data_IF_040185525274
#
_entry.id   IF_040185525274
#
_cell.length_a   1.000
_cell.length_b   1.000
_cell.length_c   1.000
_cell.angle_alpha   90.00
_cell.angle_beta   90.00
_cell.angle_gamma   90.00
#
_symmetry.space_group_name_H-M   'P 1'
#
loop_
_entity.id
_entity.type
_entity.pdbx_description
1 polymer ?
#
# COMPACT_ATOMS: atom_id res chain seq x y z
N UNK A 1 -29.09 -9.62 2.96
CA UNK A 1 -28.21 -8.80 3.19
C UNK A 1 -27.27 -8.44 2.11
N UNK A 2 -26.92 -6.71 1.97
CA UNK A 2 -26.51 -6.09 0.93
C UNK A 2 -26.04 -6.75 -0.55
N UNK A 3 -24.82 -7.25 0.48
CA UNK A 3 -23.94 -8.15 -0.53
C UNK A 3 -24.68 -8.61 -1.69
N UNK A 4 -25.91 -9.25 -1.37
CA UNK A 4 -26.67 -10.71 -1.67
C UNK A 4 -26.93 -10.05 -3.21
N UNK A 5 -27.75 -8.74 -3.37
CA UNK A 5 -28.22 -8.28 -4.05
C UNK A 5 -27.37 -7.28 -5.60
N UNK A 6 -26.01 -7.90 -5.42
CA UNK A 6 -24.75 -7.86 -6.63
C UNK A 6 -24.22 -8.49 -6.35
N UNK A 7 -24.96 -9.61 -7.01
CA UNK A 7 -23.62 -11.26 -6.98
C UNK A 7 -22.39 -11.19 -7.71
N UNK A 8 -22.44 -10.68 -8.64
CA UNK A 8 -21.56 -10.28 -9.94
C UNK A 8 -20.41 -9.13 -8.76
N UNK A 9 -19.35 -9.38 -8.56
CA UNK A 9 -18.28 -8.65 -7.98
C UNK A 9 -18.00 -7.34 -8.58
N UNK A 10 -18.08 -7.30 -10.20
CA UNK A 10 -17.60 -6.47 -10.88
C UNK A 10 -18.89 -5.29 -11.11
N UNK A 11 -19.61 -5.72 -10.80
CA UNK A 11 -21.06 -4.43 -10.48
C UNK A 11 -21.25 -3.97 -9.06
N UNK A 12 -20.00 -4.44 -8.22
CA UNK A 12 -20.43 -3.45 -7.20
C UNK A 12 -19.54 -2.59 -7.58
N UNK A 13 -19.91 -1.22 -6.48
CA UNK A 13 -19.08 0.45 -6.53
C UNK A 13 -17.71 -0.15 -5.75
N UNK A 14 -16.92 0.41 -6.48
CA UNK A 14 -15.70 0.67 -5.64
C UNK A 14 -15.83 1.70 -5.06
N UNK A 15 -15.47 1.76 -3.70
CA UNK A 15 -14.74 2.60 -2.87
C UNK A 15 -13.55 3.13 -1.99
N UNK A 16 -12.63 4.02 -2.56
CA UNK A 16 -11.78 4.03 -2.22
C UNK A 16 -11.36 4.40 -0.90
N UNK A 17 -11.42 4.58 0.19
CA UNK A 17 -10.56 5.23 1.63
C UNK A 17 -9.27 5.50 1.77
N UNK A 18 -9.15 6.79 1.41
CA UNK A 18 -7.72 7.27 2.23
C UNK A 18 -7.44 7.73 3.45
N UNK A 19 -6.44 7.76 4.31
CA UNK A 19 -6.02 7.88 5.53
C UNK A 19 -4.37 8.36 5.38
N UNK A 20 -4.76 9.58 6.07
CA UNK A 20 -3.27 10.34 6.40
C UNK A 20 -2.84 9.67 7.34
N UNK A 21 -1.48 9.58 7.52
CA UNK A 21 -0.85 8.94 8.54
C UNK A 21 -1.35 7.98 9.86
N UNK A 22 -1.52 6.88 9.20
CA UNK A 22 -2.68 6.35 10.36
C UNK A 22 -2.39 5.78 11.84
N UNK A 23 -0.52 5.83 11.70
CA UNK A 23 -0.25 5.16 12.62
C UNK A 23 -0.26 6.17 14.01
N UNK A 24 -0.50 7.32 13.69
CA UNK A 24 -0.95 8.35 14.86
C UNK A 24 -2.38 8.37 15.63
N UNK A 25 -2.78 7.38 14.74
CA UNK A 25 -4.64 7.27 15.71
C UNK A 25 -4.58 5.81 15.77
N UNK A 26 -4.39 4.88 17.03
CA UNK A 26 -4.02 3.86 17.42
C UNK A 26 -5.45 3.21 17.10
N UNK A 27 -7.03 3.46 17.49
CA UNK A 27 -8.07 3.22 17.62
C UNK A 27 -8.83 3.23 16.27
N UNK A 28 -8.03 3.68 14.96
CA UNK A 28 -8.24 3.58 13.55
C UNK A 28 -7.50 2.67 12.89
N UNK A 29 -6.11 2.44 13.53
CA UNK A 29 -5.78 1.13 13.13
C UNK A 29 -6.48 -0.26 13.48
N UNK A 30 -6.66 -0.22 14.60
CA UNK A 30 -7.76 -1.53 14.93
C UNK A 30 -8.94 -1.19 13.44
N UNK A 31 -9.44 -0.10 14.11
CA UNK A 31 -10.75 -1.14 13.09
C UNK A 31 -10.16 -1.32 11.90
N UNK A 32 -9.49 -0.21 11.23
CA UNK A 32 -9.23 -0.76 9.29
C UNK A 32 -8.61 -1.88 9.46
N UNK A 33 -7.30 -2.17 10.40
CA UNK A 33 -7.20 -3.71 10.86
C UNK A 33 -8.64 -4.95 10.26
N UNK A 34 -9.24 -4.87 11.24
CA UNK A 34 -10.41 -5.69 11.48
C UNK A 34 -11.39 -5.53 9.97
N UNK A 35 -11.49 -3.86 9.31
CA UNK A 35 -12.21 -4.20 7.91
C UNK A 35 -11.39 -4.20 6.92
N UNK A 36 -10.15 -3.97 6.62
CA UNK A 36 -9.36 -4.47 5.55
C UNK A 36 -10.06 -5.89 4.78
N UNK A 37 -10.18 -7.20 5.30
CA UNK A 37 -10.43 -8.21 4.72
C UNK A 37 -11.79 -8.60 4.33
N UNK A 38 -12.66 -7.19 5.23
CA UNK A 38 -14.48 -7.59 4.56
C UNK A 38 -14.86 -6.41 3.89
N UNK A 39 -13.75 -5.51 3.40
CA UNK A 39 -13.95 -3.78 2.66
C UNK A 39 -13.83 -4.91 1.61
N UNK A 40 -13.02 -5.22 1.07
CA UNK A 40 -12.06 -6.26 0.05
C UNK A 40 -13.40 -6.79 -0.70
N UNK A 41 -14.51 -7.57 0.55
CA UNK A 41 -15.43 -8.57 -0.56
C UNK A 41 -16.42 -7.52 -0.81
N UNK A 42 -16.77 -6.09 -0.31
CA UNK A 42 -17.56 -5.11 -0.99
C UNK A 42 -17.25 -4.23 -1.83
N UNK A 43 -16.29 -4.23 -2.26
CA UNK A 43 -15.70 -3.37 -3.09
C UNK A 43 -14.77 -1.69 -2.36
N UNK A 44 -14.50 -2.29 -1.30
CA UNK A 44 -14.05 -0.96 -0.43
C UNK A 44 -12.02 -1.37 -0.79
N UNK A 45 -11.73 -0.59 -0.96
CA UNK A 45 -9.93 -0.04 -1.05
C UNK A 45 -9.13 0.95 -0.38
N UNK A 46 -9.06 0.38 0.60
CA UNK A 46 -7.77 1.47 1.66
C UNK A 46 -6.45 1.74 1.08
N UNK A 47 -6.43 3.16 0.69
CA UNK A 47 -5.15 3.50 0.26
C UNK A 47 -4.57 4.34 1.84
N UNK A 48 -3.55 3.99 2.21
CA UNK A 48 -3.01 4.14 3.93
C UNK A 48 -1.69 5.20 3.20
N UNK A 49 -1.23 6.23 4.09
CA UNK A 49 -0.12 6.87 4.14
C UNK A 49 0.07 6.43 5.65
N UNK A 50 1.54 6.28 5.56
CA UNK A 50 2.53 6.52 6.81
C UNK A 50 4.20 6.74 6.43
N UNK A 51 4.37 7.03 7.84
CA UNK A 51 6.06 7.64 7.76
C UNK A 51 6.73 6.50 7.95
N UNK A 52 6.37 5.33 8.55
CA UNK A 52 7.04 3.81 8.64
C UNK A 52 5.96 3.66 8.48
N UNK A 53 6.47 1.99 8.28
CA UNK A 53 5.27 0.66 7.95
C UNK A 53 5.73 -0.23 9.05
N UNK A 54 6.94 -0.23 9.74
CA UNK A 54 7.15 -0.84 11.10
C UNK A 54 6.21 -0.35 12.06
N UNK A 55 5.57 0.81 12.21
CA UNK A 55 4.74 1.13 13.30
C UNK A 55 3.44 1.18 13.02
N UNK A 56 3.19 0.69 12.08
CA UNK A 56 1.72 0.52 11.53
C UNK A 56 1.41 -1.20 12.59
N UNK A 57 0.65 -1.32 13.07
CA UNK A 57 0.25 -2.53 14.26
C UNK A 57 -0.91 -3.37 13.26
N UNK A 58 -0.59 -2.97 12.41
CA UNK A 58 -1.66 -3.88 11.33
C UNK A 58 -0.67 -4.24 10.07
N UNK A 59 0.67 -3.82 10.14
CA UNK A 59 1.50 -4.19 9.04
C UNK A 59 1.58 -5.69 8.47
N UNK A 60 1.55 -6.55 9.28
CA UNK A 60 1.33 -8.21 8.96
C UNK A 60 0.28 -8.52 8.43
N UNK A 61 -1.04 -8.06 8.89
CA UNK A 61 -2.24 -8.14 8.04
C UNK A 61 -2.33 -7.71 6.45
N UNK A 62 -1.73 -6.39 6.66
CA UNK A 62 -1.44 -6.00 5.05
C UNK A 62 -0.36 -6.82 4.02
N UNK A 63 0.64 -6.89 4.71
CA UNK A 63 1.87 -8.04 3.91
C UNK A 63 0.75 -9.20 3.69
N UNK A 64 0.05 -10.14 3.82
CA UNK A 64 -0.68 -11.16 4.27
C UNK A 64 -1.97 -10.69 3.11
N UNK A 65 -2.57 -9.50 2.73
CA UNK A 65 -3.57 -9.16 2.30
C UNK A 65 -2.70 -8.97 1.15
N UNK A 66 -1.58 -9.54 0.49
CA UNK A 66 -1.13 -8.76 -0.75
C UNK A 66 -1.40 -7.29 -1.12
N UNK A 67 -0.88 -6.30 -0.29
CA UNK A 67 -0.94 -5.30 -0.58
C UNK A 67 0.32 -4.72 -1.15
N UNK A 68 -0.28 -3.68 -2.18
CA UNK A 68 1.02 -3.12 -3.01
C UNK A 68 1.65 -1.52 -2.20
N UNK A 69 2.36 -1.08 -2.20
CA UNK A 69 3.03 -0.12 -1.61
C UNK A 69 4.08 0.48 -2.16
N UNK A 70 4.36 2.13 -2.32
CA UNK A 70 4.81 3.18 -2.68
C UNK A 70 6.06 3.76 -2.11
N UNK A 71 7.09 3.52 -1.89
CA UNK A 71 8.02 4.32 -1.31
C UNK A 71 8.73 5.54 -2.34
N UNK A 72 8.33 7.08 -1.50
CA UNK A 72 8.63 7.96 -2.42
C UNK A 72 10.00 8.21 -2.17
N UNK A 73 10.28 9.10 -2.90
CA UNK A 73 11.94 9.63 -2.75
C UNK A 73 11.86 10.37 -1.54
N UNK A 74 12.98 10.49 -0.67
CA UNK A 74 13.14 10.63 0.88
C UNK A 74 12.35 9.98 1.66
N UNK A 75 11.75 8.17 1.25
CA UNK A 75 11.71 7.64 2.35
C UNK A 75 12.93 7.02 3.35
N UNK A 76 12.46 6.54 4.56
CA UNK A 76 14.04 6.13 5.46
C UNK A 76 13.66 4.41 4.58
N UNK A 77 15.14 4.36 4.99
CA UNK A 77 16.05 2.83 4.84
C UNK A 77 15.40 1.86 5.46
N UNK A 78 14.69 1.91 6.59
CA UNK A 78 13.51 1.18 7.56
C UNK A 78 12.54 0.59 6.78
N UNK A 79 11.96 1.20 5.83
CA UNK A 79 10.68 1.17 4.88
C UNK A 79 11.20 -0.07 4.06
N UNK A 80 11.80 0.27 3.49
CA UNK A 80 12.88 -0.77 1.82
C UNK A 80 13.33 -2.18 2.89
N UNK A 81 13.57 -2.10 4.50
CA UNK A 81 13.74 -2.97 4.63
C UNK A 81 12.82 -4.00 5.12
N UNK A 82 11.67 -3.59 5.52
CA UNK A 82 10.60 -4.23 5.01
C UNK A 82 9.69 -4.89 4.52
N UNK A 83 10.15 -4.32 3.12
CA UNK A 83 9.91 -4.92 1.71
C UNK A 83 11.09 -5.54 1.03
N UNK A 84 12.28 -5.62 1.50
CA UNK A 84 13.83 -5.89 0.63
C UNK A 84 13.39 -7.34 0.05
N UNK A 85 13.07 -8.15 0.87
CA UNK A 85 13.38 -9.73 -0.33
C UNK A 85 12.23 -9.44 -1.43
N UNK A 86 11.15 -8.86 -1.32
CA UNK A 86 10.09 -8.61 -2.74
C UNK A 86 10.73 -7.68 -3.65
N UNK A 87 11.76 -6.57 -2.87
CA UNK A 87 12.24 -5.57 -3.85
C UNK A 87 13.75 -6.37 -4.67
N UNK A 88 14.33 -7.53 -4.18
CA UNK A 88 15.39 -7.82 -4.19
C UNK A 88 14.75 -8.82 -5.61
N UNK A 89 13.90 -9.27 -5.32
CA UNK A 89 13.63 -10.46 -5.86
C UNK A 89 13.38 -9.84 -7.66
N UNK A 90 12.87 -8.44 -7.34
CA UNK A 90 12.23 -7.35 -8.48
C UNK A 90 13.75 -7.04 -9.44
N UNK A 91 15.33 -7.06 -8.84
CA UNK A 91 16.10 -6.50 -9.07
C UNK A 91 16.52 -5.00 -8.53
N UNK A 92 15.64 -4.37 -7.57
CA UNK A 92 16.18 -3.04 -6.49
C UNK A 92 16.48 -3.15 -5.44
N UNK A 93 17.41 -1.90 -5.19
CA UNK A 93 18.08 -2.36 -4.42
C UNK A 93 17.98 -0.84 -3.34
N UNK A 94 18.67 -1.31 -1.91
CA UNK A 94 18.35 0.56 -1.02
C UNK A 94 18.87 1.73 -1.87
N UNK A 95 20.17 1.47 -2.59
CA UNK A 95 20.38 2.53 -3.13
C UNK A 95 19.28 3.05 -4.36
N UNK A 96 18.66 2.13 -5.19
CA UNK A 96 17.71 3.17 -5.97
C UNK A 96 16.53 3.51 -5.10
N UNK A 97 16.22 3.29 -4.10
CA UNK A 97 15.46 4.51 -3.01
C UNK A 97 16.20 5.29 -2.95
N UNK A 98 17.60 5.67 -2.50
CA UNK A 98 18.34 6.58 -1.76
C UNK A 98 18.45 7.45 -3.38
N UNK A 99 18.78 7.26 -4.11
CA UNK A 99 18.81 8.16 -5.82
C UNK A 99 17.88 8.14 -6.44
N UNK A 100 16.38 7.61 -5.78
CA UNK A 100 14.70 8.91 -6.38
C UNK A 100 15.24 9.98 -6.15
N UNK A 101 14.98 10.81 -7.61
CA UNK A 101 14.86 11.90 -7.79
C UNK A 101 13.48 12.41 -7.07
N UNK A 102 13.21 13.70 -6.85
CA UNK A 102 12.15 14.49 -6.13
C UNK A 102 10.64 13.83 -7.25
N UNK A 103 9.97 13.69 -6.81
CA UNK A 103 8.50 13.22 -7.94
C UNK A 103 8.84 11.94 -8.55
N UNK A 104 9.66 10.87 -7.87
CA UNK A 104 9.62 9.53 -8.10
C UNK A 104 9.34 8.89 -6.84
N UNK A 105 8.93 7.47 -7.55
CA UNK A 105 9.03 6.51 -6.41
C UNK A 105 8.84 5.35 -6.69
N UNK A 106 9.65 4.52 -5.47
CA UNK A 106 9.84 3.20 -6.08
C UNK A 106 8.78 2.27 -5.34
N UNK A 107 7.87 1.70 -6.48
CA UNK A 107 6.67 0.67 -6.23
C UNK A 107 7.03 -0.83 -5.93
N UNK A 108 6.30 -1.18 -5.50
CA UNK A 108 5.79 -2.51 -5.41
C UNK A 108 4.28 -2.99 -5.43
N UNK A 109 4.19 -2.97 -6.47
CA UNK A 109 2.44 -3.58 -6.52
C UNK A 109 2.27 -4.92 -6.96
N UNK A 110 1.13 -5.54 -6.41
CA UNK A 110 0.82 -6.65 -6.35
C UNK A 110 0.47 -7.22 -7.96
N UNK A 111 0.53 -7.84 -8.52
CA UNK A 111 0.19 -8.80 -9.85
C UNK A 111 -0.34 -9.96 -9.52
N UNK A 112 -1.01 -10.19 -10.11
CA UNK A 112 -1.15 -11.68 -10.41
C UNK A 112 -0.36 -12.88 -10.37
N UNK A 113 0.79 -12.80 -10.63
CA UNK A 113 1.96 -13.92 -10.21
C UNK A 113 3.15 -13.73 -9.64
N UNK A 114 2.59 -12.50 -8.31
CA UNK A 114 3.86 -11.91 -7.29
C UNK A 114 3.72 -10.71 -6.97
N UNK A 115 4.29 -9.62 -7.39
CA UNK A 115 5.00 -8.52 -7.69
C UNK A 115 6.01 -7.87 -7.97
N UNK A 116 5.10 -6.60 -8.93
CA UNK A 116 6.40 -6.15 -10.03
C UNK A 116 6.15 -4.90 -9.15
N UNK A 117 7.76 -4.86 -9.45
CA UNK A 117 8.45 -3.47 -9.00
C UNK A 117 9.08 -2.54 -10.23
N UNK A 118 9.23 -1.57 -9.84
CA UNK A 118 9.63 -0.40 -10.48
C UNK A 118 9.81 1.31 -10.00
N UNK A 119 10.56 2.06 -10.85
CA UNK A 119 10.41 3.07 -10.53
C UNK A 119 9.50 3.80 -11.34
N UNK A 120 9.19 4.94 -10.97
CA UNK A 120 7.51 5.90 -11.36
C UNK A 120 7.95 7.45 -11.35
N UNK A 121 7.41 8.00 -12.50
CA UNK A 121 7.46 9.52 -12.01
C UNK A 121 6.12 9.68 -11.60
N UNK A 122 5.89 10.49 -10.33
CA UNK A 122 4.78 10.71 -9.51
C UNK A 122 4.43 12.37 -10.70
N UNK A 123 3.01 12.70 -10.48
CA UNK A 123 2.65 13.84 -10.85
C UNK A 123 3.35 15.08 -10.55
N UNK A 124 3.89 16.08 -10.99
CA UNK A 124 4.28 17.19 -10.57
C UNK A 124 3.33 18.15 -9.33
N UNK A 125 3.63 19.04 -8.66
CA UNK A 125 2.94 19.60 -7.44
C UNK A 125 1.31 20.35 -8.56
N UNK A 126 0.35 20.29 -7.96
CA UNK A 126 -0.59 20.69 -8.65
C UNK A 126 -0.08 22.66 -8.38
N UNK A 127 0.10 23.48 -9.59
CA UNK A 127 0.22 24.99 -8.84
C UNK A 127 -0.99 25.09 -9.12
#
# INVERSE_FOLDING_TARGET
>A
MRAAKIPNRYDRTTVNIITDELNQLNSSQVFVGEKLSQCAKFGGKFIISTMYINELKIREKLRTANTSYILISGSDKTNYNELKEEFQQQGFTLEDLFNLKRHYSLNLIKYENGYWAGITKLPPPML
#
